data_IF_795213647727
#
_entry.id   IF_795213647727
#
_cell.length_a   1.000
_cell.length_b   1.000
_cell.length_c   1.000
_cell.angle_alpha   90.00
_cell.angle_beta   90.00
_cell.angle_gamma   90.00
#
_symmetry.space_group_name_H-M   'P 1'
#
loop_
_entity.id
_entity.type
_entity.pdbx_description
1 polymer ?
#
# COMPACT_ATOMS: atom_id res chain seq x y z
N UNK A 1 12.73 7.49 5.80
CA UNK A 1 11.80 7.32 5.53
C UNK A 1 11.31 8.47 4.57
N UNK A 2 11.16 9.61 4.78
CA UNK A 2 11.21 11.11 3.67
C UNK A 2 11.91 11.27 2.70
N UNK A 3 13.00 10.83 2.52
CA UNK A 3 13.60 11.22 0.94
C UNK A 3 12.52 10.41 0.16
N UNK A 4 12.18 8.72 0.42
CA UNK A 4 11.46 8.19 -0.02
C UNK A 4 10.04 8.42 -0.45
N UNK A 5 9.54 9.50 0.91
CA UNK A 5 8.58 9.92 0.20
C UNK A 5 8.55 11.40 -0.65
N UNK A 6 9.47 12.05 -0.51
CA UNK A 6 10.16 12.74 -1.44
C UNK A 6 9.55 12.83 -2.71
N UNK A 7 10.38 11.28 -3.10
CA UNK A 7 10.80 10.77 -4.62
C UNK A 7 9.09 10.32 -4.82
N UNK A 8 8.52 9.76 -3.95
CA UNK A 8 7.25 9.21 -4.79
C UNK A 8 6.17 10.28 -4.75
N UNK A 9 6.28 11.57 -3.79
CA UNK A 9 5.68 12.38 -3.87
C UNK A 9 5.64 13.52 -5.43
N UNK A 10 7.07 13.04 -6.00
CA UNK A 10 7.51 13.72 -7.28
C UNK A 10 7.39 12.53 -8.29
N UNK A 11 6.63 11.76 -7.65
CA UNK A 11 6.29 10.52 -8.88
C UNK A 11 7.18 9.76 -9.48
N UNK A 12 8.34 9.25 -8.87
CA UNK A 12 9.13 8.16 -8.71
C UNK A 12 8.92 7.48 -7.34
N UNK A 13 8.63 6.46 -7.76
CA UNK A 13 8.09 5.03 -7.02
C UNK A 13 8.92 4.56 -6.29
N UNK A 14 9.12 4.68 -5.23
CA UNK A 14 9.94 4.15 -4.11
C UNK A 14 9.83 3.53 -2.64
N UNK A 15 9.84 1.79 -2.75
CA UNK A 15 9.30 1.01 -1.93
C UNK A 15 10.01 0.72 -0.96
N UNK A 16 9.91 0.49 0.47
CA UNK A 16 10.59 0.04 1.60
C UNK A 16 11.19 -1.80 1.18
N UNK A 17 12.13 -1.83 2.49
CA UNK A 17 12.43 -3.15 2.83
C UNK A 17 12.71 -4.13 0.87
N UNK A 18 13.16 -3.15 0.13
CA UNK A 18 14.05 -4.17 -1.33
C UNK A 18 12.96 -4.78 -1.49
N UNK A 19 11.38 -4.00 -1.59
CA UNK A 19 10.28 -4.66 -2.17
C UNK A 19 9.81 -4.70 -3.81
N UNK A 20 10.61 -5.27 -4.34
CA UNK A 20 11.07 -5.06 -6.11
C UNK A 20 9.37 -4.97 -6.63
N UNK A 21 8.87 -6.68 -6.46
CA UNK A 21 7.65 -6.46 -6.63
C UNK A 21 6.95 -5.35 -6.27
N UNK A 22 6.73 -5.04 -4.92
CA UNK A 22 6.02 -3.61 -4.20
C UNK A 22 6.04 -2.73 -5.49
N UNK A 23 7.47 -2.11 -5.46
CA UNK A 23 7.57 -0.62 -6.47
C UNK A 23 7.07 -1.04 -7.67
N UNK A 24 7.01 -2.35 -8.29
CA UNK A 24 6.63 -2.44 -9.45
C UNK A 24 5.15 -2.10 -9.68
N UNK A 25 3.95 -2.61 -8.42
CA UNK A 25 2.77 -2.20 -8.28
C UNK A 25 2.35 -0.83 -8.31
N UNK A 26 3.54 -0.12 -6.94
CA UNK A 26 3.31 0.89 -7.26
C UNK A 26 3.48 2.12 -8.31
N UNK A 27 4.45 1.71 -8.56
CA UNK A 27 4.58 2.17 -10.73
C UNK A 27 3.42 1.99 -11.55
N UNK A 28 2.81 0.88 -11.70
CA UNK A 28 1.71 0.31 -12.25
C UNK A 28 0.51 1.12 -11.97
N UNK A 29 0.54 1.58 -10.52
CA UNK A 29 -0.54 2.89 -10.13
C UNK A 29 -0.50 4.12 -9.82
N UNK A 30 0.63 4.65 -9.73
CA UNK A 30 1.41 6.02 -10.79
C UNK A 30 1.35 6.08 -11.93
N UNK A 31 1.60 5.33 -12.73
CA UNK A 31 1.47 5.38 -14.49
C UNK A 31 -0.19 5.64 -14.67
N UNK A 32 -0.96 4.71 -14.30
CA UNK A 32 -2.22 4.44 -14.61
C UNK A 32 -2.93 6.07 -13.94
N UNK A 33 -2.63 6.68 -12.44
CA UNK A 33 -3.63 7.15 -12.00
C UNK A 33 -2.49 8.87 -12.39
N UNK A 34 -1.75 9.08 -12.49
CA UNK A 34 -1.19 10.10 -12.53
C UNK A 34 -0.92 10.99 -11.26
N UNK A 35 -0.90 9.96 -10.19
CA UNK A 35 -0.67 10.38 -8.83
C UNK A 35 0.31 9.99 -8.33
N UNK A 36 0.63 10.41 -6.71
CA UNK A 36 1.70 9.55 -6.04
C UNK A 36 0.96 8.17 -5.23
N UNK A 37 1.60 7.25 -5.42
CA UNK A 37 1.45 5.82 -5.19
C UNK A 37 2.78 5.69 -3.69
N UNK A 38 1.70 4.83 -2.65
CA UNK A 38 2.52 3.91 -1.02
C UNK A 38 2.43 2.68 -1.37
N UNK A 39 3.50 2.39 -0.58
CA UNK A 39 3.80 0.89 -0.19
C UNK A 39 2.66 0.77 1.12
N UNK A 40 2.19 -0.24 1.72
CA UNK A 40 1.36 -0.37 2.59
C UNK A 40 1.58 -1.55 3.03
N UNK A 41 0.84 -2.18 4.76
CA UNK A 41 0.79 -3.54 5.03
C UNK A 41 -1.05 -3.35 5.36
N UNK A 42 -1.14 -4.46 4.99
CA UNK A 42 -2.54 -5.10 5.30
C UNK A 42 -2.25 -5.41 6.51
N UNK A 43 -2.59 -5.02 7.71
CA UNK A 43 -2.09 -4.74 9.11
C UNK A 43 -3.27 -5.87 10.20
N UNK A 44 -4.36 -4.97 10.59
CA UNK A 44 -5.18 -5.58 11.57
C UNK A 44 -6.78 -5.39 10.75
N UNK A 45 -7.84 -5.98 11.39
CA UNK A 45 -9.05 -5.53 10.69
C UNK A 45 -9.59 -4.49 11.65
N UNK A 46 -10.51 -3.47 11.51
CA UNK A 46 -11.27 -2.08 11.91
C UNK A 46 -12.03 -2.80 12.58
N UNK A 47 -12.61 -2.57 13.78
CA UNK A 47 -13.97 -2.76 14.99
C UNK A 47 -14.60 -3.31 14.24
N UNK A 48 -15.28 -4.00 14.47
CA UNK A 48 -16.65 -5.08 13.85
C UNK A 48 -17.13 -5.11 12.44
N UNK A 49 -16.14 -4.19 11.73
CA UNK A 49 -16.57 -4.07 10.31
C UNK A 49 -15.98 -5.27 9.47
N UNK A 50 -16.57 -6.07 9.02
CA UNK A 50 -15.48 -6.95 8.23
C UNK A 50 -14.97 -6.68 6.77
N UNK A 51 -15.55 -5.63 6.54
CA UNK A 51 -14.86 -4.44 4.97
C UNK A 51 -13.66 -3.71 5.64
N UNK A 52 -13.52 -3.33 6.72
CA UNK A 52 -12.12 -2.54 6.99
C UNK A 52 -11.42 -3.50 7.81
N UNK A 53 -10.44 -2.64 7.28
CA UNK A 53 -8.61 -2.42 8.02
C UNK A 53 -8.19 -1.39 8.04
N UNK A 54 -6.82 -1.50 9.36
CA UNK A 54 -5.83 -0.65 8.89
C UNK A 54 -5.06 -0.85 7.78
N UNK A 55 -4.74 -0.09 7.19
CA UNK A 55 -3.32 -0.27 6.60
C UNK A 55 -2.01 0.95 6.99
N UNK A 56 -1.71 0.06 7.21
CA UNK A 56 -0.18 0.77 8.25
C UNK A 56 1.36 0.72 7.08
N UNK A 57 2.32 1.65 7.68
CA UNK A 57 3.72 1.38 6.89
C UNK A 57 4.37 1.85 8.15
N UNK A 58 5.77 1.36 8.79
CA UNK A 58 6.75 2.41 9.20
C UNK A 58 7.16 3.82 8.64
N UNK A 59 5.88 4.33 7.24
CA UNK A 59 6.34 5.25 6.84
C UNK A 59 7.27 6.18 6.21
N UNK A 60 7.20 5.84 4.78
CA UNK A 60 7.73 6.27 3.70
C UNK A 60 6.58 6.66 2.53
N UNK A 61 5.36 6.47 3.36
CA UNK A 61 4.12 7.09 2.60
C UNK A 61 4.63 8.51 1.95
N UNK A 62 3.79 9.02 0.35
CA UNK A 62 4.18 10.11 0.08
C UNK A 62 3.12 11.39 0.64
N UNK A 63 3.82 12.60 0.93
CA UNK A 63 3.13 13.40 1.88
C UNK A 63 1.44 13.90 0.91
N UNK A 64 1.53 13.79 -0.24
CA UNK A 64 -0.06 13.46 -0.84
C UNK A 64 -0.76 12.50 -0.31
N UNK A 65 -0.37 11.31 0.57
CA UNK A 65 -1.69 10.59 1.24
C UNK A 65 -1.81 11.10 2.53
N UNK A 66 -1.16 12.07 3.35
CA UNK A 66 -1.52 12.35 4.10
C UNK A 66 -2.45 13.83 4.19
N UNK A 67 -3.81 13.92 5.56
CA UNK A 67 -4.20 14.69 5.37
C UNK A 67 -3.16 15.72 6.70
N UNK A 68 -2.61 15.69 7.57
CA UNK A 68 -1.54 16.15 8.27
C UNK A 68 -0.54 14.97 8.84
N UNK A 69 0.80 15.83 7.80
CA UNK A 69 2.08 14.86 8.61
C UNK A 69 3.38 15.80 9.20
N UNK A 70 3.90 15.32 9.98
CA UNK A 70 5.02 15.24 10.42
C UNK A 70 6.25 14.83 10.42
N UNK A 71 7.82 14.65 10.81
CA UNK A 71 8.58 13.83 10.28
C UNK A 71 9.22 13.56 11.82
N UNK A 72 8.80 12.73 12.53
CA UNK A 72 9.51 11.66 13.53
C UNK A 72 10.33 10.64 13.81
N UNK A 73 11.03 10.24 14.76
CA UNK A 73 11.76 8.93 14.71
C UNK A 73 10.41 7.61 14.05
N UNK A 74 11.79 6.96 14.05
CA UNK A 74 10.72 5.19 13.71
C UNK A 74 10.73 4.36 15.13
N UNK A 75 9.22 3.98 15.01
CA UNK A 75 8.75 3.95 17.08
C UNK A 75 9.48 2.48 16.97
N UNK A 76 9.48 1.65 15.97
CA UNK A 76 10.00 -0.12 15.70
C UNK A 76 11.15 -0.46 16.18
N UNK A 77 11.74 0.02 15.48
CA UNK A 77 13.22 0.14 15.38
C UNK A 77 14.07 0.97 16.99
N UNK A 78 13.34 1.93 17.26
CA UNK A 78 14.16 3.32 18.26
C UNK A 78 14.34 2.42 19.65
N UNK A 79 13.50 1.40 19.72
CA UNK A 79 13.55 0.23 21.21
C UNK A 79 15.39 -0.31 20.93
N UNK A 80 15.62 -0.92 19.93
CA UNK A 80 16.59 -1.42 19.80
C UNK A 80 17.87 -0.75 19.00
N UNK A 81 18.16 -0.01 18.67
CA UNK A 81 18.74 1.49 17.78
C UNK A 81 19.00 2.20 18.56
N UNK A 82 17.79 2.51 19.25
CA UNK A 82 18.01 4.08 20.12
C UNK A 82 17.63 4.94 18.90
N UNK A 83 16.35 6.16 19.61
CA UNK A 83 16.10 7.28 19.16
C UNK A 83 16.52 8.25 18.40
N UNK A 84 17.41 8.96 18.56
CA UNK A 84 18.62 9.22 17.93
C UNK A 84 19.17 8.71 16.44
N UNK A 85 18.94 7.49 16.41
CA UNK A 85 19.14 6.65 15.14
C UNK A 85 18.44 6.19 14.24
N UNK A 86 16.82 7.15 14.57
CA UNK A 86 16.10 6.36 13.60
C UNK A 86 14.76 7.52 13.00
N UNK A 87 15.30 8.36 13.46
CA UNK A 87 14.99 10.21 12.75
C UNK A 87 14.52 9.61 10.85
N UNK A 88 13.53 10.62 10.65
CA UNK A 88 12.92 10.48 9.26
C UNK A 88 11.89 9.54 8.59
N UNK A 89 11.23 9.49 9.74
CA UNK A 89 9.75 8.77 9.55
C UNK A 89 8.80 9.78 9.31
N UNK A 90 8.04 9.53 8.40
CA UNK A 90 6.51 10.37 8.11
C UNK A 90 5.59 9.99 9.03
N UNK A 91 5.32 10.75 10.02
CA UNK A 91 4.21 10.36 11.36
C UNK A 91 2.90 10.96 10.73
N UNK A 92 1.75 10.21 10.56
CA UNK A 92 0.41 11.35 10.22
C UNK A 92 -0.80 9.94 10.01
N UNK A 93 -1.89 10.56 9.56
CA UNK A 93 -3.40 9.88 9.42
C UNK A 93 -3.48 10.17 7.51
N UNK A 94 -3.61 9.14 7.11
CA UNK A 94 -4.01 8.68 5.95
C UNK A 94 -4.76 9.86 5.66
N UNK A 95 -5.49 10.77 4.68
CA UNK A 95 -6.74 11.28 4.50
C UNK A 95 -7.48 10.08 3.96
N UNK A 96 -9.53 10.78 4.11
CA UNK A 96 -9.96 9.70 3.27
C UNK A 96 -9.78 10.32 2.11
N UNK A 97 -10.56 9.10 0.76
CA UNK A 97 -10.60 9.12 -0.50
C UNK A 97 -10.89 7.79 -1.05
N UNK A 98 -11.35 7.86 -2.16
CA UNK A 98 -11.07 6.52 -3.24
C UNK A 98 -9.53 5.98 -3.17
N UNK A 99 -9.48 4.46 -3.45
CA UNK A 99 -7.85 3.87 -3.25
C UNK A 99 -8.49 3.16 -4.15
N UNK A 100 -6.93 2.93 -4.88
CA UNK A 100 -6.68 1.58 -6.33
C UNK A 100 -5.58 0.93 -4.82
N UNK A 101 -5.37 -0.36 -5.70
CA UNK A 101 -4.93 -1.17 -4.71
C UNK A 101 -3.97 -2.36 -5.67
N UNK A 102 -2.71 -2.93 -5.65
CA UNK A 102 -2.81 -3.68 -5.93
C UNK A 102 -1.36 -4.27 -5.84
N UNK A 103 -1.19 -5.76 -5.70
CA UNK A 103 0.40 -6.43 -5.65
C UNK A 103 0.40 -7.29 -6.71
N UNK A 104 1.82 -7.39 -7.09
CA UNK A 104 2.33 -8.01 -7.87
C UNK A 104 3.02 -8.84 -7.10
N UNK A 105 3.90 -10.63 -7.73
CA UNK A 105 4.86 -11.16 -6.56
C UNK A 105 5.28 -11.90 -8.24
N UNK A 106 5.95 -12.81 -7.80
CA UNK A 106 6.88 -13.35 -8.49
C UNK A 106 6.27 -14.83 -7.93
N UNK A 107 6.21 -16.31 -9.01
CA UNK A 107 5.93 -17.70 -8.48
C UNK A 107 7.70 -18.01 -8.67
N UNK A 108 8.24 -18.76 -7.63
CA UNK A 108 9.22 -19.71 -8.17
C UNK A 108 8.80 -20.67 -8.50
N UNK A 109 7.20 -21.34 -8.66
CA UNK A 109 7.22 -23.07 -9.06
C UNK A 109 6.79 -22.66 -10.14
N UNK A 110 6.54 -21.33 -10.66
CA UNK A 110 5.72 -21.87 -12.50
C UNK A 110 6.50 -20.43 -12.95
N UNK A 111 7.91 -19.84 -12.60
CA UNK A 111 8.53 -18.85 -13.15
C UNK A 111 7.68 -17.71 -13.97
N UNK A 112 6.28 -17.59 -13.36
CA UNK A 112 5.16 -16.23 -13.56
C UNK A 112 5.84 -15.29 -12.71
N UNK A 113 4.95 -14.02 -13.49
CA UNK A 113 4.04 -12.85 -12.60
C UNK A 113 2.92 -12.88 -12.66
N UNK A 114 2.48 -12.49 -10.80
CA UNK A 114 1.03 -12.63 -10.72
C UNK A 114 0.83 -11.72 -9.84
N UNK A 115 -0.24 -11.39 -9.44
CA UNK A 115 -0.98 -10.80 -8.92
C UNK A 115 -2.31 -10.54 -8.27
N UNK A 116 -2.53 -9.18 -7.37
CA UNK A 116 -4.01 -9.22 -7.30
C UNK A 116 -4.31 -7.62 -7.69
N UNK A 117 -5.42 -6.99 -7.61
CA UNK A 117 -5.89 -5.35 -8.06
C UNK A 117 -7.46 -5.17 -7.45
N UNK A 118 -7.40 -4.33 -7.28
CA UNK A 118 -8.58 -3.95 -6.60
C UNK A 118 -9.08 -2.78 -6.47
N UNK A 119 -10.79 -2.12 -5.59
CA UNK A 119 -10.57 -0.96 -5.07
C UNK A 119 -11.19 -0.88 -3.99
N UNK A 120 -11.42 0.25 -3.06
CA UNK A 120 -11.66 0.58 -1.93
C UNK A 120 -11.74 2.05 -1.99
N UNK A 121 -11.37 2.36 -0.55
CA UNK A 121 -11.46 3.93 -0.01
C UNK A 121 -10.92 4.27 1.10
N UNK A 122 -9.90 4.76 1.59
CA UNK A 122 -9.07 5.78 2.86
C UNK A 122 -10.57 5.80 3.39
N UNK A 123 -11.09 5.75 4.85
CA UNK A 123 -12.14 6.21 5.59
C UNK A 123 -11.80 7.34 6.75
N UNK A 124 -12.37 7.86 6.75
CA UNK A 124 -12.28 9.12 7.90
C UNK A 124 -12.20 8.65 9.58
N UNK A 125 -12.99 7.01 9.35
CA UNK A 125 -12.73 6.49 11.15
C UNK A 125 -11.19 7.09 11.75
N UNK A 126 -11.63 7.06 13.29
CA UNK A 126 -10.18 7.63 14.22
C UNK A 126 -9.57 6.42 14.24
N UNK A 127 -8.81 6.65 14.19
CA UNK A 127 -7.50 5.96 14.36
C UNK A 127 -5.73 6.68 15.03
N UNK A 128 -5.54 6.22 16.02
CA UNK A 128 -4.36 6.51 16.94
C UNK A 128 -3.05 6.16 16.91
N UNK A 129 -2.35 5.95 16.01
CA UNK A 129 -1.03 4.68 16.59
C UNK A 129 0.09 6.00 15.76
N UNK A 130 0.80 5.17 15.66
CA UNK A 130 2.48 5.55 15.11
C UNK A 130 2.76 5.58 13.50
N UNK A 131 3.51 5.75 12.86
CA UNK A 131 3.51 5.69 11.75
C UNK A 131 2.95 6.46 10.36
N UNK A 132 2.50 5.75 9.82
CA UNK A 132 1.42 6.46 8.35
C UNK A 132 0.25 5.40 8.04
N UNK A 133 -0.69 5.77 8.62
CA UNK A 133 -1.79 4.77 9.23
C UNK A 133 -2.86 5.46 8.35
N UNK A 134 -3.96 4.11 8.19
CA UNK A 134 -5.29 4.92 7.77
C UNK A 134 -6.43 3.48 7.31
N UNK A 135 -7.56 3.83 7.46
CA UNK A 135 -8.59 2.81 8.00
C UNK A 135 -9.20 2.53 6.22
N UNK A 136 -8.98 1.21 5.71
CA UNK A 136 -9.61 1.30 4.45
C UNK A 136 -10.73 0.84 4.50
N UNK A 137 -11.47 0.91 3.62
CA UNK A 137 -12.94 -0.05 3.77
C UNK A 137 -13.18 -0.54 2.14
N UNK A 138 -12.98 -2.09 1.80
CA UNK A 138 -12.92 -3.00 1.18
C UNK A 138 -14.06 -3.63 1.24
N UNK A 139 -14.90 -3.58 0.16
CA UNK A 139 -16.08 -4.76 -0.13
C UNK A 139 -15.46 -6.03 -0.47
N UNK A 140 -16.09 -7.52 0.54
CA UNK A 140 -15.94 -8.64 0.96
C UNK A 140 -14.42 -8.63 1.06
N UNK A 141 -13.62 -7.64 1.91
CA UNK A 141 -12.71 -7.90 2.31
C UNK A 141 -12.32 -9.46 2.89
N UNK A 142 -12.79 -9.89 3.44
CA UNK A 142 -12.64 -10.81 3.64
C UNK A 142 -12.86 -12.16 3.10
N UNK A 143 -13.05 -11.89 1.96
CA UNK A 143 -13.01 -12.67 0.54
C UNK A 143 -11.45 -12.34 -0.01
N UNK A 144 -11.10 -11.61 -0.30
CA UNK A 144 -9.43 -10.49 -0.53
C UNK A 144 -8.75 -11.56 0.53
N UNK A 145 -8.59 -11.48 1.96
CA UNK A 145 -7.55 -11.16 2.34
C UNK A 145 -7.71 -13.51 2.54
N UNK A 146 -8.68 -14.12 2.52
CA UNK A 146 -8.60 -15.23 1.44
C UNK A 146 -7.60 -15.57 0.85
N UNK A 147 -8.09 -14.89 -0.37
CA UNK A 147 -7.35 -15.28 -1.39
C UNK A 147 -5.94 -14.83 -1.38
N UNK A 148 -5.56 -14.05 -0.59
CA UNK A 148 -4.46 -13.65 -0.26
C UNK A 148 -3.27 -14.32 0.27
N UNK A 149 -4.02 -15.21 1.05
CA UNK A 149 -3.48 -16.43 2.28
C UNK A 149 -3.49 -17.32 1.71
N UNK A 150 -4.83 -17.74 1.06
CA UNK A 150 -3.94 -19.23 0.16
C UNK A 150 -3.63 -19.59 -0.83
N UNK A 151 -3.28 -18.11 -1.58
CA UNK A 151 -2.38 -17.87 -2.66
C UNK A 151 -0.74 -17.25 -2.57
N UNK A 152 -0.71 -17.49 -0.93
CA UNK A 152 0.39 -17.16 -0.24
C UNK A 152 1.39 -15.73 -1.38
N UNK A 153 0.75 -14.80 -0.97
CA UNK A 153 0.86 -13.45 -1.33
C UNK A 153 1.80 -12.78 -0.52
N UNK A 154 2.09 -11.60 -0.38
CA UNK A 154 2.71 -11.29 0.76
C UNK A 154 2.13 -9.89 1.07
N UNK A 155 2.51 -9.72 2.69
CA UNK A 155 1.55 -8.63 2.98
C UNK A 155 1.39 -7.47 2.95
N UNK A 156 2.69 -6.40 1.83
CA UNK A 156 2.55 -5.70 1.41
C UNK A 156 1.56 -5.23 0.23
N UNK A 157 0.97 -3.85 -0.19
CA UNK A 157 0.02 -4.04 -0.92
C UNK A 157 0.48 -2.24 -1.24
N UNK A 158 0.63 -2.17 -2.73
CA UNK A 158 0.84 -0.91 -3.52
C UNK A 158 -0.83 -0.31 -3.68
N UNK A 159 -0.65 1.23 -3.14
CA UNK A 159 -2.08 1.93 -3.31
C UNK A 159 -1.96 3.51 -3.75
N UNK A 160 -2.60 3.78 -4.44
CA UNK A 160 -2.65 5.20 -5.04
C UNK A 160 -4.38 5.89 -4.42
N UNK A 161 -4.37 6.89 -4.37
CA UNK A 161 -5.42 7.94 -4.25
C UNK A 161 -6.26 8.10 -5.30
N UNK A 162 -6.65 6.76 -6.13
CA UNK A 162 -7.31 6.67 -7.61
C UNK A 162 -8.59 5.73 -7.33
N UNK A 163 -8.99 5.90 -8.62
CA UNK A 163 -9.81 4.73 -9.09
C UNK A 163 -9.23 4.23 -10.79
N UNK A 164 -8.06 3.22 -10.29
CA UNK A 164 -7.56 3.11 -11.32
C UNK A 164 -7.05 1.33 -11.70
N UNK A 165 -8.10 0.97 -10.35
CA UNK A 165 -7.67 -0.78 -10.76
C UNK A 165 -8.15 -1.29 -12.29
N UNK A 166 -8.84 -0.88 -13.04
CA UNK A 166 -9.17 -1.80 -13.76
C UNK A 166 -8.57 -1.04 -15.13
N UNK A 167 -7.87 -0.22 -15.30
CA UNK A 167 -6.74 0.07 -16.29
C UNK A 167 -5.59 -0.75 -15.89
N UNK A 168 -5.13 -0.79 -14.30
CA UNK A 168 -3.56 -1.08 -13.98
C UNK A 168 -4.11 -2.89 -14.75
N UNK A 169 -5.44 -3.54 -14.50
CA UNK A 169 -5.60 -4.58 -14.25
C UNK A 169 -5.76 -4.92 -15.80
N UNK A 170 -5.92 -4.52 -16.61
CA UNK A 170 -5.79 -4.63 -18.28
C UNK A 170 -4.25 -4.48 -18.63
N UNK A 171 -3.81 -3.50 -18.22
CA UNK A 171 -2.26 -2.93 -18.38
C UNK A 171 -1.55 -4.76 -17.92
N UNK A 172 -1.77 -4.81 -17.05
CA UNK A 172 -1.57 -6.38 -16.24
C UNK A 172 -1.32 -7.51 -17.37
N UNK A 173 -2.90 -8.06 -17.28
CA UNK A 173 -3.33 -9.29 -17.89
C UNK A 173 -3.30 -9.12 -19.70
N UNK A 174 -3.76 -8.23 -20.29
CA UNK A 174 -4.16 -8.27 -21.48
C UNK A 174 -3.03 -7.96 -22.09
N UNK A 175 -2.22 -6.83 -21.93
CA UNK A 175 -1.08 -6.61 -22.45
C UNK A 175 0.41 -7.14 -21.99
N UNK A 176 0.36 -7.43 -20.79
CA UNK A 176 1.89 -7.72 -20.43
C UNK A 176 1.86 -9.54 -20.09
N UNK A 177 -0.05 -10.17 -20.37
CA UNK A 177 0.16 -11.60 -19.95
C UNK A 177 0.39 -11.96 -18.36
N UNK A 178 0.37 -11.37 -17.83
CA UNK A 178 0.70 -11.75 -16.32
C UNK A 178 -0.72 -12.29 -15.66
N UNK A 179 -0.70 -13.59 -14.40
CA UNK A 179 -1.61 -14.09 -13.69
C UNK A 179 -2.42 -12.92 -12.70
N UNK A 180 -3.29 -12.23 -13.33
CA UNK A 180 -3.38 -11.08 -12.10
C UNK A 180 -5.21 -11.17 -11.96
N UNK A 181 -5.32 -11.27 -10.75
CA UNK A 181 -6.79 -11.07 -10.15
C UNK A 181 -7.04 -10.26 -9.52
N UNK A 182 -8.45 -9.95 -10.07
CA UNK A 182 -9.34 -8.60 -9.97
C UNK A 182 -10.27 -8.76 -8.77
N UNK A 183 -10.07 -8.45 -7.60
CA UNK A 183 -11.00 -7.88 -6.73
C UNK A 183 -11.99 -7.23 -7.24
N UNK A 184 -13.51 -7.37 -6.90
CA UNK A 184 -14.46 -6.68 -7.06
C UNK A 184 -15.58 -6.59 -6.04
#
# INVERSE_FOLDING_TARGET
>A
CTVMSMMSNALMSSACEVDIPGVVAMHALRLASETPSALLDWNNNYGDNPDKAVCFHCSNLPKHFFADVRMDYQEIIAGTVGKLNTFGTCVGKVKAGPMSFARFSTSDVTGKIRGYVGQGRFTDDPLETFGGAGVVEIPRLQDLLRYICENGFEHHVAASMSETAGAVHEAAAKYLGWDVHRHN
#
